data_IF_339051895736
#
_entry.id   IF_339051895736
#
_cell.length_a   1.000
_cell.length_b   1.000
_cell.length_c   1.000
_cell.angle_alpha   90.00
_cell.angle_beta   90.00
_cell.angle_gamma   90.00
#
_symmetry.space_group_name_H-M   'P 1'
#
loop_
_entity.id
_entity.type
_entity.pdbx_description
1 polymer ?
#
# COMPACT_ATOMS: atom_id res chain seq x y z
N UNK A 1 1.26 -10.76 -8.16
CA UNK A 1 1.80 -9.69 -7.69
C UNK A 1 2.38 -8.92 -6.80
N UNK A 2 3.30 -9.78 -5.95
CA UNK A 2 4.55 -10.18 -5.21
C UNK A 2 5.45 -9.82 -5.75
N UNK A 3 5.78 -9.87 -7.03
CA UNK A 3 6.61 -9.60 -7.82
C UNK A 3 6.67 -8.12 -8.13
N UNK A 4 6.01 -7.41 -8.10
CA UNK A 4 5.55 -6.14 -8.25
C UNK A 4 7.16 -4.89 -7.71
N UNK A 5 7.70 -4.19 -8.61
CA UNK A 5 9.00 -3.46 -8.32
C UNK A 5 8.63 -2.45 -7.24
N UNK A 6 7.62 -1.97 -6.90
CA UNK A 6 6.94 -1.03 -6.33
C UNK A 6 6.92 -1.54 -4.80
N UNK A 7 6.11 -2.87 -5.09
CA UNK A 7 5.62 -3.54 -3.59
C UNK A 7 6.86 -3.98 -2.87
N UNK A 8 8.23 -4.60 -3.92
CA UNK A 8 9.70 -4.79 -3.36
C UNK A 8 10.15 -3.64 -2.80
N UNK A 9 10.17 -2.84 -3.16
CA UNK A 9 10.76 -1.00 -2.53
C UNK A 9 10.22 -1.02 -1.36
N UNK A 10 9.19 -0.54 -1.15
CA UNK A 10 8.60 -0.48 0.16
C UNK A 10 8.62 -1.63 1.15
N UNK A 11 8.40 -2.85 0.86
CA UNK A 11 8.70 -4.18 1.79
C UNK A 11 10.45 -3.79 1.76
N UNK A 12 10.89 -4.06 1.43
CA UNK A 12 12.43 -3.83 1.93
C UNK A 12 12.72 -2.27 2.94
N UNK A 13 12.18 -1.30 2.35
CA UNK A 13 12.07 -0.01 3.69
C UNK A 13 11.68 -0.18 4.68
N UNK A 14 9.97 -1.05 4.82
CA UNK A 14 9.67 -1.38 5.95
C UNK A 14 10.58 -2.83 6.81
N UNK A 15 11.07 -3.41 6.43
CA UNK A 15 11.95 -4.89 6.97
C UNK A 15 13.33 -3.95 7.25
N UNK A 16 13.89 -2.90 6.61
CA UNK A 16 15.17 -1.57 6.79
C UNK A 16 14.84 -1.11 8.20
N UNK A 17 13.85 -0.89 8.35
CA UNK A 17 13.08 0.16 9.66
C UNK A 17 13.88 1.76 9.56
N UNK A 18 14.43 2.05 8.51
CA UNK A 18 14.73 3.18 8.45
C UNK A 18 13.87 4.62 9.16
N UNK A 19 12.60 4.16 8.45
CA UNK A 19 11.70 5.55 9.00
C UNK A 19 11.23 5.49 9.93
N UNK A 20 12.17 4.75 11.11
CA UNK A 20 11.26 4.25 12.55
C UNK A 20 9.75 3.72 12.86
N UNK A 21 8.97 3.74 13.49
CA UNK A 21 8.21 3.20 13.67
C UNK A 21 7.44 3.79 12.26
N UNK A 22 6.94 2.53 11.57
CA UNK A 22 5.95 2.89 10.75
C UNK A 22 4.39 3.13 10.85
N UNK A 23 3.87 4.26 10.90
CA UNK A 23 2.22 4.49 11.24
C UNK A 23 1.46 4.37 10.67
N UNK A 24 1.89 4.69 8.80
CA UNK A 24 0.66 3.97 7.92
C UNK A 24 1.37 3.86 6.79
N UNK A 25 0.72 2.89 6.05
CA UNK A 25 1.16 2.46 4.83
C UNK A 25 -0.87 3.00 3.87
N UNK A 26 0.01 3.41 2.78
CA UNK A 26 -1.47 3.58 2.23
C UNK A 26 -0.62 3.00 0.41
N UNK A 27 -1.73 2.26 0.04
CA UNK A 27 -1.75 1.86 -1.64
C UNK A 27 -2.62 1.75 -2.06
N UNK A 28 -2.71 2.46 -3.47
CA UNK A 28 -3.71 2.74 -4.85
C UNK A 28 -3.54 2.35 -5.78
N UNK A 29 -4.89 1.87 -6.70
CA UNK A 29 -5.20 1.73 -7.93
C UNK A 29 -5.94 2.22 -8.22
N UNK A 30 -5.76 3.96 -8.77
CA UNK A 30 -6.63 4.51 -9.26
C UNK A 30 -6.75 4.46 -11.16
N UNK A 31 -8.09 5.04 -11.84
CA UNK A 31 -8.33 4.71 -12.93
C UNK A 31 -9.86 6.23 -13.19
N UNK A 32 -9.88 6.05 -14.26
CA UNK A 32 -11.35 7.17 -14.57
C UNK A 32 -12.00 6.78 -15.57
N UNK A 33 -11.85 5.50 -15.54
CA UNK A 33 -12.73 5.20 -17.14
C UNK A 33 -14.42 4.12 -17.10
N UNK A 34 -14.34 3.84 -15.17
CA UNK A 34 -15.48 2.91 -14.33
C UNK A 34 -14.66 1.72 -14.72
N UNK A 35 -15.67 0.87 -14.37
CA UNK A 35 -15.67 -0.33 -14.31
C UNK A 35 -15.39 -0.95 -15.48
N UNK A 36 -14.50 -1.73 -16.14
CA UNK A 36 -14.64 -2.32 -17.49
C UNK A 36 -15.94 -3.30 -17.86
N UNK A 37 -16.64 -3.24 -19.01
CA UNK A 37 -17.44 -3.76 -19.32
C UNK A 37 -17.76 -5.43 -19.65
N UNK A 38 -16.59 -5.93 -19.46
CA UNK A 38 -16.54 -7.61 -19.10
C UNK A 38 -17.37 -8.26 -17.93
N UNK A 39 -16.60 -9.35 -17.68
CA UNK A 39 -17.01 -10.30 -16.03
C UNK A 39 -16.94 -9.81 -14.91
N UNK A 40 -16.04 -8.26 -15.08
CA UNK A 40 -15.83 -7.52 -14.08
C UNK A 40 -17.07 -6.50 -13.19
N UNK A 41 -18.43 -6.35 -13.92
CA UNK A 41 -19.19 -5.75 -14.01
C UNK A 41 -20.34 -7.12 -13.69
N UNK A 42 -20.20 -7.80 -13.84
CA UNK A 42 -21.06 -9.29 -13.32
C UNK A 42 -21.09 -10.08 -12.28
N UNK A 43 -22.01 -9.73 -11.24
CA UNK A 43 -21.90 -10.62 -9.76
C UNK A 43 -21.99 -12.16 -9.70
N UNK A 44 -22.71 -12.59 -10.96
CA UNK A 44 -22.55 -13.92 -10.46
C UNK A 44 -21.16 -14.71 -11.61
N UNK A 45 -20.32 -13.65 -12.36
CA UNK A 45 -18.87 -13.93 -12.33
C UNK A 45 -17.74 -13.92 -11.58
N UNK A 46 -18.17 -13.21 -10.19
CA UNK A 46 -17.25 -12.85 -9.33
C UNK A 46 -16.27 -11.49 -9.76
N UNK A 47 -17.37 -10.62 -10.25
CA UNK A 47 -17.19 -9.30 -10.79
C UNK A 47 -16.89 -8.42 -9.24
N UNK A 48 -16.61 -7.24 -9.70
CA UNK A 48 -16.00 -6.19 -8.73
C UNK A 48 -14.59 -5.62 -8.22
N UNK A 49 -14.33 -4.66 -7.91
CA UNK A 49 -13.02 -4.15 -7.92
C UNK A 49 -12.51 -4.96 -6.35
N UNK A 50 -13.34 -4.97 -5.03
CA UNK A 50 -12.24 -5.75 -4.41
C UNK A 50 -11.90 -7.23 -4.68
N UNK A 51 -12.49 -7.74 -5.63
CA UNK A 51 -11.94 -9.12 -6.31
C UNK A 51 -11.08 -9.13 -7.22
N UNK A 52 -10.86 -7.93 -8.07
CA UNK A 52 -10.19 -7.69 -9.02
C UNK A 52 -8.99 -7.53 -9.06
N UNK A 53 -8.67 -5.91 -8.31
CA UNK A 53 -7.82 -5.61 -7.92
C UNK A 53 -7.22 -5.42 -5.86
N UNK A 54 -8.58 -5.51 -5.51
CA UNK A 54 -8.34 -5.39 -4.28
C UNK A 54 -7.55 -6.44 -3.45
N UNK A 55 -7.83 -7.33 -4.15
CA UNK A 55 -7.01 -8.91 -3.22
C UNK A 55 -5.58 -8.78 -3.80
N UNK A 56 -5.28 -8.23 -4.79
CA UNK A 56 -3.69 -8.18 -4.90
C UNK A 56 -3.07 -7.07 -3.97
N UNK A 57 -3.66 -5.78 -3.58
CA UNK A 57 -3.58 -5.01 -2.68
C UNK A 57 -3.15 -5.38 -1.17
N UNK A 58 -4.76 -5.83 -0.86
CA UNK A 58 -4.71 -6.92 0.69
C UNK A 58 -3.53 -7.76 0.68
N UNK A 59 -3.18 -8.42 -0.60
CA UNK A 59 -2.25 -9.61 -0.79
C UNK A 59 -0.75 -8.79 -0.25
N UNK A 60 -0.30 -7.66 -0.67
CA UNK A 60 0.44 -6.82 -0.78
C UNK A 60 0.56 -6.66 0.44
N UNK A 61 -0.30 -5.39 1.44
CA UNK A 61 -0.08 -4.98 2.68
C UNK A 61 0.21 -6.51 3.52
N UNK A 62 -0.33 -7.64 3.11
CA UNK A 62 0.08 -8.54 4.43
C UNK A 62 1.25 -9.12 4.29
N UNK A 63 2.14 -8.93 3.22
CA UNK A 63 3.11 -9.13 2.47
C UNK A 63 4.13 -8.31 3.41
N UNK A 64 4.12 -6.87 3.29
CA UNK A 64 4.73 -6.11 3.86
C UNK A 64 4.49 -6.09 5.48
N UNK A 65 3.16 -6.14 5.99
CA UNK A 65 3.18 -5.71 7.46
C UNK A 65 2.89 -6.48 7.96
N UNK A 66 3.64 -8.07 8.19
CA UNK A 66 3.36 -9.19 8.95
C UNK A 66 2.84 -9.81 10.13
N UNK A 67 2.27 -8.48 11.25
CA UNK A 67 2.02 -8.43 12.34
C UNK A 67 0.33 -8.84 12.31
N UNK A 68 0.11 -9.27 13.47
CA UNK A 68 -1.76 -9.95 13.31
C UNK A 68 -2.63 -8.65 13.19
N UNK A 69 -3.77 -8.72 12.23
CA UNK A 69 -4.69 -8.14 11.99
C UNK A 69 -5.76 -7.65 13.19
N UNK A 70 -5.51 -6.61 14.12
CA UNK A 70 -6.90 -5.98 14.69
C UNK A 70 -7.96 -5.57 14.45
N UNK A 71 -8.27 -4.97 13.30
CA UNK A 71 -9.10 -4.50 12.59
C UNK A 71 -9.37 -4.54 11.18
N UNK A 72 -10.64 -4.20 10.73
CA UNK A 72 -10.45 -4.21 9.30
C UNK A 72 -12.00 -3.07 9.25
N UNK A 73 -12.09 -2.01 8.42
CA UNK A 73 -12.41 -0.63 7.74
C UNK A 73 -12.81 -1.26 6.94
N UNK A 74 -14.19 -1.31 6.01
CA UNK A 74 -14.21 -1.30 4.13
C UNK A 74 -15.25 -0.44 4.16
N UNK A 75 -15.15 0.58 2.72
CA UNK A 75 -16.22 1.06 2.41
C UNK A 75 -16.04 0.55 0.95
N UNK A 76 -17.32 0.21 0.38
CA UNK A 76 -17.14 0.27 -1.14
C UNK A 76 -18.07 0.77 -1.90
N UNK A 77 -17.68 1.91 -3.33
CA UNK A 77 -18.46 1.94 -4.11
C UNK A 77 -18.95 1.83 -4.88
N UNK A 78 -20.01 2.14 -5.60
CA UNK A 78 -21.31 1.40 -6.19
C UNK A 78 -21.62 2.36 -7.66
N UNK A 79 -20.76 3.90 -7.87
CA UNK A 79 -20.75 4.93 -9.07
C UNK A 79 -21.39 4.64 -9.93
N UNK A 80 -20.48 3.57 -11.30
CA UNK A 80 -21.09 3.49 -12.49
C UNK A 80 -21.55 2.10 -12.51
N UNK A 81 -22.00 1.50 -11.60
CA UNK A 81 -22.51 0.23 -11.35
C UNK A 81 -22.96 -0.14 -10.28
N UNK A 82 -24.03 -0.74 -10.34
CA UNK A 82 -24.80 -0.92 -8.86
C UNK A 82 -25.01 -2.53 -8.76
N UNK A 83 -24.85 -3.48 -9.51
CA UNK A 83 -24.63 -4.89 -9.15
C UNK A 83 -23.56 -5.45 -8.80
N UNK A 84 -21.81 -4.77 -8.86
CA UNK A 84 -20.72 -4.90 -8.21
C UNK A 84 -20.08 -3.50 -7.42
N UNK A 85 -19.16 -3.44 -6.76
CA UNK A 85 -18.37 -2.69 -6.57
C UNK A 85 -17.47 -1.94 -7.65
N UNK A 86 -17.71 -0.79 -7.88
CA UNK A 86 -16.15 -0.41 -8.70
C UNK A 86 -15.06 0.67 -8.15
N UNK A 87 -14.91 0.51 -6.70
CA UNK A 87 -13.84 1.13 -6.10
C UNK A 87 -14.00 0.43 -4.43
N UNK A 88 -12.96 0.62 -4.45
CA UNK A 88 -13.11 0.65 -2.44
C UNK A 88 -12.08 0.88 -1.87
N UNK A 89 -12.40 1.37 -0.53
CA UNK A 89 -11.02 1.59 0.60
C UNK A 89 -11.11 1.29 1.43
N UNK A 90 -10.00 0.31 1.98
CA UNK A 90 -10.34 -0.47 3.12
C UNK A 90 -8.84 -0.01 3.57
N UNK A 91 -9.19 0.31 5.44
CA UNK A 91 -7.77 0.34 6.39
C UNK A 91 -8.13 -1.26 7.18
N UNK A 92 -7.08 -1.74 7.62
CA UNK A 92 -6.00 -2.65 8.23
C UNK A 92 -5.56 -2.05 9.38
N UNK A 93 -6.28 -2.39 10.41
CA UNK A 93 -5.40 -1.86 11.78
C UNK A 93 -4.51 -3.21 12.39
N UNK A 94 -3.34 -3.44 12.51
CA UNK A 94 -2.21 -3.86 13.20
C UNK A 94 -2.04 -3.68 14.53
N UNK A 95 -1.79 -4.66 15.48
CA UNK A 95 -0.97 -4.83 16.84
C UNK A 95 -0.25 -4.17 17.18
N UNK A 96 0.86 -3.63 16.06
CA UNK A 96 1.94 -2.68 16.44
C UNK A 96 1.35 -1.32 16.31
N UNK A 97 -0.07 -1.15 16.22
CA UNK A 97 -0.60 0.04 16.61
C UNK A 97 -0.53 0.84 14.49
N UNK A 98 0.08 0.23 13.82
CA UNK A 98 -0.25 0.91 12.49
C UNK A 98 -1.13 0.38 11.53
N UNK A 99 -1.20 1.07 10.63
CA UNK A 99 -2.02 0.67 9.73
C UNK A 99 -2.26 0.85 8.33
N UNK A 100 -2.66 -0.08 7.31
CA UNK A 100 -2.90 -0.06 6.12
C UNK A 100 -4.11 -0.10 5.45
N UNK A 101 -4.25 1.22 4.24
CA UNK A 101 -4.65 1.55 3.87
C UNK A 101 -4.71 1.01 1.94
N UNK A 102 -6.15 0.36 1.78
CA UNK A 102 -5.69 -0.04 0.41
C UNK A 102 -6.83 0.87 -0.41
N UNK A 103 -7.17 0.92 -1.70
CA UNK A 103 -7.96 2.18 -2.39
C UNK A 103 -7.96 1.65 -3.87
N UNK A 104 -8.97 1.17 -4.17
CA UNK A 104 -8.95 1.10 -5.70
C UNK A 104 -9.77 2.17 -5.95
N UNK A 105 -9.79 2.63 -7.39
CA UNK A 105 -11.55 3.13 -7.71
C UNK A 105 -11.06 3.75 -9.24
N UNK A 106 -12.21 3.25 -9.86
CA UNK A 106 -12.19 3.58 -11.21
C UNK A 106 -12.89 4.97 -12.01
N UNK A 107 -12.79 5.92 -10.92
CA UNK A 107 -13.32 7.30 -11.21
C UNK A 107 -12.78 8.67 -10.88
N UNK A 108 -10.78 8.11 -10.83
CA UNK A 108 -10.11 8.96 -10.16
C UNK A 108 -9.67 9.74 -11.34
N UNK A 109 -10.37 11.25 -11.63
CA UNK A 109 -9.86 12.05 -12.97
C UNK A 109 -7.98 12.40 -12.32
N UNK A 110 -7.80 12.83 -11.28
CA UNK A 110 -6.23 12.65 -11.14
C UNK A 110 -6.18 11.55 -9.85
N UNK A 111 -5.13 11.09 -10.13
CA UNK A 111 -4.21 9.69 -9.22
C UNK A 111 -3.81 10.26 -8.36
N UNK A 112 -3.64 9.83 -6.79
CA UNK A 112 -2.90 10.13 -6.20
C UNK A 112 -2.16 8.98 -6.16
N UNK A 113 -0.64 9.44 -5.24
CA UNK A 113 1.00 8.46 -5.09
C UNK A 113 0.21 6.72 -5.19
N UNK A 114 0.89 5.81 -5.46
CA UNK A 114 0.80 4.25 -6.13
C UNK A 114 0.91 3.83 -4.48
N UNK A 115 1.92 4.44 -3.96
CA UNK A 115 2.46 3.79 -2.36
C UNK A 115 2.83 5.38 -1.65
N UNK A 116 2.28 5.33 0.00
CA UNK A 116 2.74 6.14 0.47
C UNK A 116 3.04 5.60 1.73
N UNK A 117 3.95 5.84 2.17
CA UNK A 117 4.22 5.19 3.63
C UNK A 117 4.85 6.50 5.03
N UNK A 118 4.40 6.29 5.47
CA UNK A 118 4.78 6.96 6.89
C UNK A 118 4.82 6.43 8.21
N UNK A 119 6.53 7.11 8.16
CA UNK A 119 6.76 6.57 9.82
C UNK A 119 7.28 7.60 10.90
N UNK A 120 7.77 7.55 12.13
CA UNK A 120 8.07 8.41 13.26
C UNK A 120 9.23 9.23 12.64
N UNK A 121 10.10 9.08 11.98
CA UNK A 121 11.34 9.52 11.81
C UNK A 121 11.72 9.97 9.87
N UNK A 122 10.62 9.30 9.15
CA UNK A 122 10.27 9.78 7.46
C UNK A 122 9.48 9.32 6.71
N UNK A 123 9.11 9.59 5.88
CA UNK A 123 8.48 9.36 4.50
C UNK A 123 8.59 9.13 3.56
N UNK A 124 8.35 7.92 2.65
CA UNK A 124 8.46 7.08 1.02
C UNK A 124 6.75 7.59 0.47
N UNK A 125 7.63 7.97 -0.36
CA UNK A 125 6.54 8.27 -1.82
C UNK A 125 6.80 7.07 -3.01
N UNK A 126 6.11 6.63 -3.59
CA UNK A 126 6.10 6.03 -5.21
C UNK A 126 5.01 6.54 -5.90
N UNK A 127 5.09 7.90 -6.75
CA UNK A 127 4.64 8.42 -7.40
C UNK A 127 3.54 7.46 -8.55
N UNK A 128 4.31 6.80 -9.34
CA UNK A 128 3.62 5.87 -10.21
C UNK A 128 4.68 4.58 -10.26
N UNK A 129 4.40 3.69 -11.25
CA UNK A 129 4.71 2.13 -11.50
C UNK A 129 6.11 2.52 -11.65
N UNK A 130 6.21 3.14 -12.75
CA UNK A 130 7.89 3.39 -13.70
C UNK A 130 8.86 4.33 -12.25
N UNK A 131 8.21 5.15 -11.53
CA UNK A 131 8.97 6.35 -10.98
C UNK A 131 9.83 5.72 -9.68
N UNK A 132 11.02 5.88 -9.48
CA UNK A 132 11.54 5.45 -8.53
C UNK A 132 10.50 5.55 -6.74
N UNK A 133 11.04 4.93 -5.88
CA UNK A 133 10.86 5.55 -4.55
C UNK A 133 11.47 6.69 -3.90
N UNK A 134 10.84 7.55 -3.91
CA UNK A 134 11.31 9.08 -3.35
C UNK A 134 11.37 8.43 -1.87
N UNK A 135 12.32 9.23 -0.81
CA UNK A 135 12.09 9.07 0.38
C UNK A 135 12.62 10.25 1.60
N UNK A 136 12.49 10.69 2.00
CA UNK A 136 12.91 11.44 3.00
C UNK A 136 12.96 11.51 4.72
N UNK A 137 14.27 11.24 4.96
CA UNK A 137 13.99 11.02 6.48
C UNK A 137 14.84 11.96 6.90
N UNK A 138 14.28 11.96 8.63
CA UNK A 138 15.46 13.14 9.55
C UNK A 138 16.52 13.13 10.20
N UNK A 139 17.42 14.11 9.77
CA UNK A 139 18.94 14.03 10.32
C UNK A 139 18.59 13.43 11.52
N UNK A 140 19.64 12.85 12.15
CA UNK A 140 19.84 12.40 13.56
C UNK A 140 20.69 13.92 14.45
N UNK A 141 19.64 14.39 15.76
CA UNK A 141 20.00 15.50 16.68
C UNK A 141 19.05 16.68 16.26
N UNK A 142 18.13 16.58 15.07
CA UNK A 142 16.94 17.28 14.89
C UNK A 142 16.07 17.29 15.71
N UNK A 143 15.51 16.13 16.45
CA UNK A 143 14.21 15.55 17.29
C UNK A 143 13.73 16.75 17.90
N UNK A 144 14.54 17.91 18.44
CA UNK A 144 13.77 19.00 19.18
C UNK A 144 13.05 20.17 18.29
N UNK A 145 13.26 19.65 16.97
CA UNK A 145 12.78 20.91 16.13
C UNK A 145 11.60 20.83 15.52
N UNK A 146 10.61 20.95 16.21
CA UNK A 146 9.20 21.16 16.64
C UNK A 146 8.62 22.81 17.02
N UNK A 147 9.61 23.86 16.86
CA UNK A 147 9.43 25.50 17.00
C UNK A 147 8.18 25.58 16.39
N UNK A 148 7.19 26.49 16.39
CA UNK A 148 6.38 27.08 15.97
C UNK A 148 6.62 28.20 14.97
N UNK A 149 6.92 28.20 13.77
CA UNK A 149 7.43 29.25 12.83
C UNK A 149 6.58 30.36 13.27
N UNK A 150 6.52 31.76 13.42
CA UNK A 150 6.21 32.66 13.06
C UNK A 150 5.44 33.24 11.85
N UNK A 151 4.18 33.64 11.62
CA UNK A 151 3.84 33.96 10.32
C UNK A 151 3.59 35.30 10.14
N UNK A 152 3.11 35.76 9.02
CA UNK A 152 2.97 37.18 9.36
C UNK A 152 1.43 37.42 10.36
N UNK A 153 1.55 38.65 11.29
CA UNK A 153 0.63 39.36 11.67
C UNK A 153 0.21 38.87 12.92
N UNK A 154 1.61 37.59 13.25
CA UNK A 154 1.45 37.63 14.82
C UNK A 154 0.84 35.85 14.90
N UNK A 155 0.66 35.61 14.29
CA UNK A 155 -0.12 33.70 13.84
C UNK A 155 1.43 32.56 13.54
N UNK A 156 1.00 32.11 14.21
CA UNK A 156 1.91 30.97 14.02
C UNK A 156 1.74 29.16 13.57
N UNK A 157 2.59 29.24 12.82
CA UNK A 157 2.10 27.55 11.74
C UNK A 157 2.92 26.72 12.77
N UNK A 158 2.06 25.92 12.96
CA UNK A 158 2.32 25.17 13.79
C UNK A 158 2.83 23.51 12.99
N UNK A 159 2.25 23.13 11.84
CA UNK A 159 2.19 22.00 10.95
C UNK A 159 2.96 22.64 9.52
N UNK A 160 4.63 23.42 9.86
CA UNK A 160 5.44 23.38 8.91
C UNK A 160 6.17 22.10 8.87
N UNK A 161 6.74 22.09 7.48
CA UNK A 161 7.63 20.99 7.07
C UNK A 161 8.80 21.32 7.31
N UNK A 162 9.64 20.25 7.75
CA UNK A 162 11.03 20.34 7.83
C UNK A 162 12.02 20.72 6.85
N UNK A 163 12.76 21.58 6.93
CA UNK A 163 13.65 22.24 5.65
C UNK A 163 15.13 21.37 5.43
N UNK A 164 15.57 21.10 4.61
CA UNK A 164 16.71 20.65 3.97
C UNK A 164 17.88 20.52 4.56
N UNK A 165 18.03 21.61 5.93
CA UNK A 165 18.95 21.23 7.20
C UNK A 165 18.87 20.34 8.15
N UNK A 166 17.00 19.80 8.63
CA UNK A 166 16.96 19.11 9.50
C UNK A 166 16.69 17.67 8.38
N UNK A 167 16.82 17.70 7.33
CA UNK A 167 16.12 16.49 6.72
C UNK A 167 17.34 16.34 5.11
N UNK A 168 17.47 15.06 5.28
CA UNK A 168 17.70 14.47 3.61
C UNK A 168 17.12 13.52 2.95
N UNK A 169 16.63 14.03 1.68
CA UNK A 169 16.12 12.94 0.80
C UNK A 169 17.20 12.09 -0.36
N UNK A 170 16.93 10.60 -0.95
CA UNK A 170 16.95 10.39 -1.73
C UNK A 170 16.11 9.12 -2.33
N UNK A 171 16.87 8.89 -3.65
CA UNK A 171 15.67 7.89 -4.65
C UNK A 171 16.44 6.20 -4.53
N UNK A 172 15.38 5.39 -4.18
CA UNK A 172 15.83 3.91 -4.47
C UNK A 172 15.13 3.41 -6.35
N UNK A 173 16.13 3.12 -6.67
CA UNK A 173 15.53 2.75 -7.97
C UNK A 173 14.75 1.58 -8.20
N UNK A 174 14.58 1.32 -9.24
CA UNK A 174 13.49 -0.42 -9.03
C UNK A 174 14.47 -1.18 -9.52
N UNK A 175 14.29 -2.65 -8.65
CA UNK A 175 15.16 -3.40 -8.63
C UNK A 175 14.77 -4.34 -9.92
N UNK A 176 15.42 -4.90 -10.12
CA UNK A 176 14.90 -6.58 -11.03
C UNK A 176 14.13 -7.09 -10.19
N UNK A 177 13.80 -7.76 -11.03
CA UNK A 177 11.99 -8.71 -10.59
C UNK A 177 11.86 -9.30 -11.90
N UNK A 178 11.66 -10.73 -11.64
CA UNK A 178 11.00 -11.70 -12.78
C UNK A 178 9.57 -12.35 -12.09
N UNK A 179 8.61 -12.07 -12.79
CA UNK A 179 7.29 -12.85 -12.54
C UNK A 179 7.05 -14.27 -12.51
N UNK A 180 8.27 -14.33 -13.56
CA UNK A 180 8.44 -15.93 -13.08
C UNK A 180 8.98 -17.03 -12.61
N UNK A 181 9.32 -16.24 -11.47
CA UNK A 181 10.13 -16.90 -10.01
C UNK A 181 8.31 -17.49 -9.54
N UNK A 182 7.56 -16.95 -10.16
CA UNK A 182 6.19 -17.58 -9.32
C UNK A 182 6.29 -19.10 -9.55
N UNK A 183 6.16 -19.03 -11.03
CA UNK A 183 6.25 -20.60 -11.53
C UNK A 183 7.42 -21.40 -11.40
N UNK A 184 8.65 -20.92 -11.46
CA UNK A 184 9.78 -21.62 -10.85
C UNK A 184 9.57 -22.45 -9.76
N UNK A 185 9.53 -21.43 -8.67
CA UNK A 185 9.07 -22.14 -7.07
C UNK A 185 7.69 -22.99 -7.41
N UNK A 186 6.93 -22.64 -7.80
CA UNK A 186 5.82 -23.42 -8.12
C UNK A 186 5.93 -24.98 -8.72
N UNK A 187 6.37 -24.83 -9.60
CA UNK A 187 7.43 -26.59 -9.91
C UNK A 187 8.13 -26.62 -9.43
N UNK A 188 8.86 -25.99 -8.92
CA UNK A 188 10.36 -26.99 -7.65
C UNK A 188 9.48 -27.26 -6.46
N UNK A 189 8.35 -26.73 -5.82
CA UNK A 189 7.01 -27.19 -4.87
C UNK A 189 6.93 -28.38 -5.05
N UNK A 190 6.11 -28.83 -6.16
CA UNK A 190 5.52 -30.00 -6.80
C UNK A 190 6.46 -30.86 -6.57
N UNK A 191 7.40 -30.70 -7.33
CA UNK A 191 8.85 -31.73 -7.46
C UNK A 191 9.21 -31.87 -6.30
N UNK A 192 9.12 -31.52 -4.90
CA UNK A 192 9.38 -31.76 -3.20
C UNK A 192 10.88 -30.77 -3.06
N UNK A 193 11.22 -30.18 -4.08
CA UNK A 193 13.01 -29.29 -4.16
C UNK A 193 12.49 -28.22 -3.46
N UNK A 194 11.63 -27.46 -3.10
CA UNK A 194 11.81 -25.75 -2.68
C UNK A 194 10.29 -26.43 -2.06
N UNK A 195 10.03 -25.63 -0.63
CA UNK A 195 8.97 -24.98 -0.15
C UNK A 195 7.92 -24.08 -1.00
N UNK A 196 6.93 -23.96 -0.90
CA UNK A 196 6.29 -23.17 -1.62
C UNK A 196 6.03 -21.40 -1.14
N UNK A 197 6.27 -20.94 -1.48
CA UNK A 197 6.42 -19.07 -1.10
C UNK A 197 4.69 -18.78 -1.04
N UNK A 198 3.65 -19.02 -1.80
CA UNK A 198 2.54 -18.69 -1.43
C UNK A 198 1.94 -19.60 -0.43
N UNK A 199 1.68 -19.31 0.96
CA UNK A 199 1.31 -20.56 1.33
C UNK A 199 -0.48 -20.08 1.98
N UNK A 200 -0.57 -21.52 1.72
CA UNK A 200 -2.18 -21.35 1.90
C UNK A 200 -2.68 -20.40 3.43
N UNK A 201 -1.84 -20.46 4.38
CA UNK A 201 -2.14 -19.56 5.69
C UNK A 201 -2.54 -18.50 4.93
N UNK A 202 -0.95 -17.73 4.15
CA UNK A 202 -1.20 -16.94 3.41
C UNK A 202 -2.46 -16.62 3.10
N UNK A 203 -2.94 -17.10 1.87
CA UNK A 203 -4.26 -17.20 1.28
C UNK A 203 -5.39 -16.82 2.03
N UNK A 204 -5.40 -17.88 3.32
CA UNK A 204 -6.74 -17.68 4.38
C UNK A 204 -6.79 -16.18 4.78
N UNK A 205 -5.72 -15.66 5.40
CA UNK A 205 -5.44 -14.11 5.33
C UNK A 205 -5.91 -13.18 4.39
N UNK A 206 -5.25 -13.16 3.44
CA UNK A 206 -5.96 -12.43 2.17
C UNK A 206 -7.39 -12.72 2.08
N UNK A 207 -8.19 -14.04 2.12
CA UNK A 207 -9.54 -14.41 2.24
C UNK A 207 -10.56 -13.68 3.43
N UNK A 208 -9.57 -13.63 4.13
CA UNK A 208 -10.32 -13.01 5.90
C UNK A 208 -10.53 -11.85 5.54
N UNK A 209 -9.42 -10.96 5.23
CA UNK A 209 -9.81 -9.54 4.68
C UNK A 209 -10.85 -9.29 3.61
N UNK A 210 -10.45 -9.38 2.85
CA UNK A 210 -11.87 -9.74 1.58
C UNK A 210 -13.02 -10.23 2.18
N UNK A 211 -13.40 -10.86 3.14
CA UNK A 211 -14.75 -11.07 3.30
C UNK A 211 -15.30 -10.26 4.32
N UNK A 212 -15.01 -9.89 5.52
CA UNK A 212 -14.75 -8.63 6.34
C UNK A 212 -14.99 -7.54 5.44
N UNK A 213 -14.39 -6.89 4.39
CA UNK A 213 -14.69 -5.85 3.09
C UNK A 213 -15.75 -5.53 2.74
N UNK A 214 -16.94 -7.09 2.86
CA UNK A 214 -18.24 -7.33 2.59
C UNK A 214 -19.64 -7.42 3.25
N UNK A 215 -18.75 -7.21 4.62
CA UNK A 215 -19.67 -7.12 6.18
C UNK A 215 -20.31 -5.91 6.63
#
# INVERSE_FOLDING_TARGET
RRWDTDMLRIKALYNKGELGQVVSIESRIHGSRGIPGDWRKQKAHGGGMVLDWGVHLIDQALQIVPEKITSVYARLDYITTKEVDDGCHIVIGFENGGYYTVEVGTCNFISLPRFYMRGSVGTAIIRNWDMPMEVTVRKTGTEKDATPIKAESGLTKTMAPRDADTTYSYEVPMPPSDVHDFYRNFCRAIDGKEKQLITHDQMRRVMKVMELSFE
#
